data_IF_118776872188
#
_entry.id   IF_118776872188
#
_cell.length_a   1.000
_cell.length_b   1.000
_cell.length_c   1.000
_cell.angle_alpha   90.00
_cell.angle_beta   90.00
_cell.angle_gamma   90.00
#
_symmetry.space_group_name_H-M   'P 1'
#
loop_
_entity.id
_entity.type
_entity.pdbx_description
1 polymer ?
#
# COMPACT_ATOMS: atom_id res chain seq x y z
N UNK A 1 19.98 9.99 30.38
CA UNK A 1 20.27 9.16 29.84
C UNK A 1 19.20 9.62 28.40
N UNK A 2 19.86 9.21 27.06
CA UNK A 2 19.17 9.54 25.64
C UNK A 2 18.05 8.28 26.29
N UNK A 3 16.82 8.40 25.97
CA UNK A 3 15.66 7.27 25.54
C UNK A 3 15.80 7.02 24.77
N UNK A 4 16.04 5.38 25.33
CA UNK A 4 16.18 4.13 24.48
C UNK A 4 14.26 4.11 23.51
N UNK A 5 14.11 4.79 22.51
CA UNK A 5 12.98 4.79 21.45
C UNK A 5 13.36 3.64 20.96
N UNK A 6 12.40 2.75 20.46
CA UNK A 6 12.42 2.00 19.19
C UNK A 6 13.23 2.15 17.84
N UNK A 7 12.66 3.50 17.71
CA UNK A 7 13.07 4.16 16.69
C UNK A 7 14.00 5.01 16.28
N UNK A 8 14.40 4.96 14.96
CA UNK A 8 15.57 6.34 14.52
C UNK A 8 14.87 7.18 14.50
N UNK A 9 14.85 8.48 14.86
CA UNK A 9 14.77 10.26 14.71
C UNK A 9 15.46 10.65 13.53
N UNK A 10 14.82 11.15 12.68
CA UNK A 10 15.98 11.76 11.34
C UNK A 10 14.94 13.46 11.31
N UNK A 11 15.57 14.04 11.52
CA UNK A 11 14.82 15.19 10.58
C UNK A 11 14.81 15.59 9.07
N UNK A 12 14.85 16.34 8.86
CA UNK A 12 14.31 16.42 7.10
C UNK A 12 15.20 16.28 6.09
N UNK A 13 16.68 16.93 7.10
CA UNK A 13 18.09 17.27 6.56
C UNK A 13 18.60 15.66 6.17
N UNK A 14 18.82 15.10 7.22
CA UNK A 14 18.93 14.03 7.57
C UNK A 14 18.46 12.90 6.76
N UNK A 15 17.25 12.85 6.61
CA UNK A 15 16.36 12.39 5.52
C UNK A 15 16.79 12.09 4.27
N UNK A 16 17.36 13.88 3.75
CA UNK A 16 17.08 14.12 2.41
C UNK A 16 18.00 13.96 1.84
N UNK A 17 19.61 13.86 2.72
CA UNK A 17 20.47 13.32 2.45
C UNK A 17 21.09 11.62 1.83
N UNK A 18 20.21 10.87 2.14
CA UNK A 18 19.84 9.48 2.12
C UNK A 18 19.19 9.68 0.14
N UNK A 19 18.11 10.40 -0.18
CA UNK A 19 18.02 10.73 -1.38
C UNK A 19 19.02 10.68 -2.37
N UNK A 20 20.42 11.54 -2.10
CA UNK A 20 21.85 12.15 -2.77
C UNK A 20 21.84 10.66 -3.52
N UNK A 21 21.85 9.11 -2.54
CA UNK A 21 22.60 8.42 -2.59
C UNK A 21 21.72 6.87 -3.00
N UNK A 22 20.89 7.19 -2.82
CA UNK A 22 19.40 6.63 -3.68
C UNK A 22 19.26 6.19 -4.70
N UNK A 23 19.55 5.18 -5.78
CA UNK A 23 19.05 5.59 -7.13
C UNK A 23 17.66 5.85 -7.47
N UNK A 24 17.53 5.95 -8.95
CA UNK A 24 16.25 6.11 -9.33
C UNK A 24 15.28 7.34 -9.36
N UNK A 25 15.86 8.08 -9.60
CA UNK A 25 14.98 9.74 -9.28
C UNK A 25 13.97 9.46 -9.93
N UNK A 26 12.94 10.72 -9.34
CA UNK A 26 11.88 10.92 -9.84
C UNK A 26 12.05 11.18 -11.76
N UNK A 27 11.02 10.74 -12.81
CA UNK A 27 11.11 11.24 -13.98
C UNK A 27 10.36 12.05 -14.56
N UNK A 28 10.24 13.00 -15.53
CA UNK A 28 8.99 13.86 -15.81
C UNK A 28 8.18 12.90 -16.30
N UNK A 29 8.32 11.94 -16.91
CA UNK A 29 6.86 10.57 -16.80
C UNK A 29 6.13 10.16 -15.60
N UNK A 30 6.47 10.29 -14.66
CA UNK A 30 6.21 10.32 -13.30
C UNK A 30 5.57 11.29 -12.61
N UNK A 31 6.31 12.25 -12.59
CA UNK A 31 5.40 13.62 -12.58
C UNK A 31 4.04 13.84 -13.02
N UNK A 32 4.34 13.53 -14.28
CA UNK A 32 2.74 13.59 -15.25
C UNK A 32 1.67 12.65 -14.98
N UNK A 33 2.01 11.63 -14.83
CA UNK A 33 1.22 10.73 -14.26
C UNK A 33 0.84 10.97 -12.88
N UNK A 34 1.39 11.38 -11.99
CA UNK A 34 1.35 12.13 -10.14
C UNK A 34 0.51 13.14 -10.63
N UNK A 35 0.51 13.95 -11.05
CA UNK A 35 -0.06 15.55 -11.87
C UNK A 35 -1.32 15.29 -12.09
N UNK A 36 -1.73 14.13 -13.27
CA UNK A 36 -2.40 13.89 -13.35
C UNK A 36 -3.55 12.77 -12.52
N UNK A 37 -3.53 12.78 -11.41
CA UNK A 37 -4.23 12.07 -10.38
C UNK A 37 -4.93 13.11 -9.63
N UNK A 38 -4.32 14.12 -9.65
CA UNK A 38 -4.84 15.82 -9.03
C UNK A 38 -4.29 16.48 -7.50
N UNK A 39 -2.84 15.11 -7.13
CA UNK A 39 -2.25 15.21 -5.99
C UNK A 39 -1.71 16.54 -6.06
N UNK A 40 -1.61 17.56 -5.39
CA UNK A 40 -0.90 19.41 -5.37
C UNK A 40 0.08 19.18 -4.76
N UNK A 41 1.22 18.22 -4.78
CA UNK A 41 2.57 17.70 -4.05
C UNK A 41 3.54 18.35 -5.42
N UNK A 42 4.43 19.42 -4.39
CA UNK A 42 5.86 19.75 -4.68
C UNK A 42 6.47 18.04 -4.97
N UNK A 43 6.99 18.05 -6.35
CA UNK A 43 7.53 16.68 -6.70
C UNK A 43 8.89 17.10 -6.09
N UNK A 44 9.92 17.51 -6.06
CA UNK A 44 11.09 18.02 -5.60
C UNK A 44 10.85 17.80 -4.31
N UNK A 45 9.91 18.16 -3.35
CA UNK A 45 9.88 18.07 -2.06
C UNK A 45 9.36 15.99 -1.81
N UNK A 46 8.57 15.77 -2.86
CA UNK A 46 8.43 14.06 -2.86
C UNK A 46 9.36 13.44 -3.12
N UNK A 47 10.70 13.52 -4.50
CA UNK A 47 11.66 13.16 -4.59
C UNK A 47 12.39 13.01 -3.12
N UNK A 48 12.75 13.95 -2.26
CA UNK A 48 13.92 14.22 -1.43
C UNK A 48 12.77 13.34 -0.11
N UNK A 49 11.10 13.25 0.14
CA UNK A 49 10.93 12.04 1.09
C UNK A 49 10.58 10.90 0.86
N UNK A 50 10.17 10.48 -0.35
CA UNK A 50 9.84 9.28 -1.12
C UNK A 50 10.78 8.34 -1.82
N UNK A 51 11.62 8.96 -2.62
CA UNK A 51 13.27 8.02 -3.20
C UNK A 51 13.36 7.23 -1.90
N UNK A 52 13.71 8.09 -0.99
CA UNK A 52 15.14 7.22 0.20
C UNK A 52 13.77 5.96 0.88
N UNK A 53 12.84 6.76 0.84
CA UNK A 53 11.64 5.88 1.86
C UNK A 53 11.25 4.07 0.70
N UNK A 54 11.28 5.10 -0.75
CA UNK A 54 11.50 3.75 -1.99
C UNK A 54 12.26 2.66 -1.63
N UNK A 55 13.76 3.14 -1.61
CA UNK A 55 14.62 2.21 -1.69
C UNK A 55 14.73 1.36 0.05
N UNK A 56 14.24 2.10 1.34
CA UNK A 56 14.32 1.81 2.15
C UNK A 56 13.35 0.44 2.37
N UNK A 57 11.91 0.37 1.35
CA UNK A 57 11.22 -0.60 1.25
C UNK A 57 11.93 -1.44 0.50
N UNK A 58 12.36 -1.00 -0.71
CA UNK A 58 13.16 -2.33 -1.55
C UNK A 58 14.21 -3.61 -0.77
N UNK A 59 14.92 -2.59 0.27
CA UNK A 59 15.91 -3.48 0.61
C UNK A 59 14.93 -4.15 2.11
N UNK A 60 13.82 -3.87 2.62
CA UNK A 60 12.83 -4.70 3.66
C UNK A 60 12.24 -5.98 2.20
N UNK A 61 12.06 -5.48 1.40
CA UNK A 61 11.32 -6.36 0.79
C UNK A 61 12.38 -7.65 -0.15
N UNK A 62 13.29 -7.26 -0.56
CA UNK A 62 14.38 -7.83 -0.66
C UNK A 62 15.27 -9.04 0.75
N UNK A 63 15.14 -8.22 2.12
CA UNK A 63 15.59 -8.80 2.57
C UNK A 63 14.31 -10.31 3.28
N UNK A 64 13.22 -9.66 3.29
CA UNK A 64 11.93 -10.78 3.80
C UNK A 64 11.78 -11.64 2.81
N UNK A 65 11.78 -11.46 1.31
CA UNK A 65 12.09 -12.53 0.33
C UNK A 65 13.64 -14.04 0.57
N UNK A 66 14.00 -13.33 0.99
CA UNK A 66 15.50 -13.95 1.05
C UNK A 66 15.20 -14.82 1.97
N UNK A 67 15.08 -14.41 3.46
CA UNK A 67 14.22 -15.12 4.58
C UNK A 67 13.61 -16.33 4.02
N UNK A 68 12.12 -16.17 3.41
CA UNK A 68 11.55 -16.98 2.46
C UNK A 68 11.84 -17.94 1.94
N UNK A 69 12.86 -17.50 0.68
CA UNK A 69 13.33 -18.46 0.07
C UNK A 69 14.45 -19.90 1.01
N UNK A 70 15.34 -19.28 1.93
CA UNK A 70 15.44 -20.03 2.72
C UNK A 70 14.64 -20.88 3.66
N UNK A 71 14.10 -20.24 4.31
CA UNK A 71 13.26 -21.47 4.88
C UNK A 71 12.19 -22.32 4.39
N UNK A 72 12.00 -21.60 2.98
CA UNK A 72 11.24 -23.01 2.16
C UNK A 72 12.25 -24.21 1.19
N UNK A 73 13.34 -23.75 1.27
CA UNK A 73 14.67 -24.59 0.73
C UNK A 73 14.64 -25.80 1.99
N UNK A 74 14.71 -24.85 3.34
CA UNK A 74 14.82 -26.24 4.66
C UNK A 74 13.42 -26.22 4.98
N UNK A 75 12.57 -26.12 4.79
CA UNK A 75 10.93 -27.16 4.98
C UNK A 75 11.14 -28.11 3.78
N UNK A 76 11.79 -28.07 2.73
CA UNK A 76 11.44 -28.73 1.25
C UNK A 76 9.86 -28.22 0.79
N UNK A 77 9.42 -26.98 0.82
CA UNK A 77 8.24 -26.64 0.77
C UNK A 77 8.42 -25.95 -1.34
N UNK A 78 7.83 -26.69 -1.53
CA UNK A 78 7.23 -25.66 -2.77
C UNK A 78 6.30 -24.65 -3.09
N UNK A 79 6.59 -23.47 -2.35
CA UNK A 79 5.72 -22.40 -2.17
C UNK A 79 5.41 -21.63 -3.02
N UNK A 80 4.75 -21.08 -3.58
CA UNK A 80 4.55 -19.72 -4.77
C UNK A 80 5.21 -18.67 -3.94
N UNK A 81 5.62 -17.74 -4.78
CA UNK A 81 6.82 -16.29 -4.12
C UNK A 81 5.18 -15.45 -3.74
N UNK A 82 4.96 -15.49 -2.24
CA UNK A 82 4.36 -14.76 -1.73
C UNK A 82 4.48 -13.05 -1.67
N UNK A 83 3.28 -12.36 -2.01
CA UNK A 83 3.53 -11.05 -1.79
C UNK A 83 3.76 -10.63 -1.05
N UNK A 84 4.69 -9.40 -0.76
CA UNK A 84 4.94 -8.52 -0.06
C UNK A 84 3.70 -7.76 0.26
N UNK A 85 3.36 -6.92 1.62
CA UNK A 85 2.12 -6.18 2.16
C UNK A 85 2.68 -5.04 2.74
N UNK A 86 2.16 -4.12 2.80
CA UNK A 86 2.42 -2.70 3.23
C UNK A 86 1.00 -1.68 3.39
N UNK A 87 1.11 -1.49 4.38
CA UNK A 87 -0.31 -0.80 5.24
C UNK A 87 0.18 0.65 5.34
N UNK A 88 -0.89 1.18 5.02
CA UNK A 88 -0.67 2.79 4.78
C UNK A 88 -1.74 3.12 5.68
N UNK A 89 -1.57 3.58 6.90
CA UNK A 89 -2.68 4.20 7.99
C UNK A 89 -2.27 5.42 8.00
N UNK A 90 -3.33 6.22 8.79
CA UNK A 90 -3.41 7.10 9.30
C UNK A 90 -4.85 8.22 9.51
N UNK A 91 -5.02 9.49 9.55
CA UNK A 91 -6.40 10.17 9.82
C UNK A 91 -7.17 10.32 8.80
N UNK A 92 -7.91 10.50 8.23
CA UNK A 92 -9.20 11.44 7.48
C UNK A 92 -8.59 12.37 6.74
N UNK A 93 -8.31 12.58 5.36
CA UNK A 93 -7.48 14.13 4.58
C UNK A 93 -5.99 14.10 5.13
N UNK A 94 -5.31 13.31 5.84
CA UNK A 94 -3.98 13.35 6.35
C UNK A 94 -3.31 12.76 4.80
N UNK A 95 -3.49 12.57 4.11
CA UNK A 95 -2.99 12.06 2.61
C UNK A 95 -2.57 10.79 2.36
N UNK A 96 -3.10 9.67 3.10
CA UNK A 96 -2.97 8.75 2.73
C UNK A 96 -2.69 8.55 1.19
N UNK A 97 -4.10 8.15 0.35
CA UNK A 97 -4.19 8.48 -0.39
C UNK A 97 -2.79 8.47 -1.84
N UNK A 98 -2.38 9.87 -1.70
CA UNK A 98 -1.39 10.43 -1.97
C UNK A 98 -0.04 10.10 -1.89
N UNK A 99 0.10 9.34 -0.75
CA UNK A 99 1.33 8.63 -0.02
C UNK A 99 1.02 7.03 -1.03
N UNK A 100 0.18 6.31 -0.56
CA UNK A 100 0.02 5.13 -1.76
C UNK A 100 0.29 5.20 -3.16
N UNK A 101 -0.29 6.21 -3.75
CA UNK A 101 0.23 5.86 -4.81
C UNK A 101 1.57 6.76 -5.27
N UNK A 102 1.94 7.64 -4.78
CA UNK A 102 3.20 7.88 -4.92
C UNK A 102 4.28 6.86 -4.46
N UNK A 103 4.20 5.78 -3.10
CA UNK A 103 4.92 4.60 -3.28
C UNK A 103 4.61 3.48 -4.14
N UNK A 104 3.05 3.52 -4.77
CA UNK A 104 3.10 2.36 -5.77
C UNK A 104 3.86 2.97 -7.03
N UNK A 105 4.02 3.88 -7.63
CA UNK A 105 4.70 4.52 -8.61
C UNK A 105 6.54 4.37 -8.48
N UNK A 106 6.90 4.43 -7.18
CA UNK A 106 8.37 4.32 -7.13
C UNK A 106 8.63 3.07 -6.97
N UNK A 107 8.03 2.38 -5.89
CA UNK A 107 8.05 0.56 -5.67
C UNK A 107 8.27 -0.17 -7.18
N UNK A 108 7.42 0.40 -7.89
CA UNK A 108 7.11 -0.54 -9.46
C UNK A 108 8.09 -0.25 -10.52
N UNK A 109 9.36 0.85 -9.84
CA UNK A 109 10.76 0.93 -10.65
C UNK A 109 11.69 0.40 -10.30
N UNK A 110 11.68 -0.35 -9.36
CA UNK A 110 12.64 -1.97 -8.56
C UNK A 110 12.62 -2.66 -9.71
N UNK A 111 13.75 -3.40 -9.95
CA UNK A 111 13.85 -5.16 -10.42
C UNK A 111 12.75 -6.05 -10.12
N UNK A 112 13.05 -5.89 -8.75
CA UNK A 112 12.90 -6.58 -7.79
C UNK A 112 10.98 -6.78 -7.69
N UNK A 113 10.52 -5.28 -7.68
CA UNK A 113 9.19 -5.55 -8.10
C UNK A 113 8.29 -4.79 -8.84
N UNK A 114 8.34 -5.08 -9.82
CA UNK A 114 7.68 -4.21 -11.18
C UNK A 114 6.16 -4.74 -10.68
N UNK A 115 5.37 -5.18 -10.58
CA UNK A 115 4.37 -5.41 -10.11
C UNK A 115 4.24 -4.85 -9.19
N UNK A 116 3.26 -4.01 -8.37
CA UNK A 116 2.43 -3.01 -7.26
C UNK A 116 1.16 -3.00 -7.95
N UNK A 117 -0.18 -3.49 -6.77
CA UNK A 117 -1.12 -3.28 -6.35
C UNK A 117 -1.48 -2.48 -5.28
N UNK A 118 -2.76 -1.66 -5.74
CA UNK A 118 -3.17 -0.95 -4.65
C UNK A 118 -4.08 -0.81 -4.49
N UNK A 119 -4.42 -1.16 -3.12
CA UNK A 119 -6.16 -2.05 -2.61
C UNK A 119 -6.42 -0.48 -1.56
N UNK A 120 -8.06 -0.19 -1.46
CA UNK A 120 -8.66 1.24 -0.35
C UNK A 120 -9.02 0.05 0.34
N UNK A 121 -9.08 0.05 1.51
CA UNK A 121 -10.06 -0.29 2.65
C UNK A 121 -11.60 -0.16 2.59
N UNK A 122 -11.78 1.30 1.82
CA UNK A 122 -12.92 1.74 1.52
C UNK A 122 -14.06 0.51 0.80
N UNK A 123 -13.40 -0.20 0.03
CA UNK A 123 -14.23 -1.11 -0.73
C UNK A 123 -14.31 -2.29 -0.21
N UNK A 124 -14.12 -2.42 1.57
CA UNK A 124 -14.73 -3.36 2.69
C UNK A 124 -15.79 -3.06 3.51
N UNK A 125 -16.26 -1.14 2.92
CA UNK A 125 -17.03 -1.00 3.58
C UNK A 125 -18.36 -2.03 3.68
N UNK A 126 -19.66 -1.98 4.42
CA UNK A 126 -20.69 -2.12 4.18
C UNK A 126 -21.09 -1.31 3.39
N UNK A 127 -22.09 -1.68 2.23
CA UNK A 127 -22.88 -0.74 1.10
C UNK A 127 -23.73 -0.13 2.52
N UNK A 128 -24.31 1.11 2.05
CA UNK A 128 -24.97 2.30 2.76
C UNK A 128 -26.38 1.36 3.66
N UNK A 129 -27.07 0.83 2.50
CA UNK A 129 -28.40 -0.18 2.96
C UNK A 129 -28.27 -0.85 4.08
N UNK A 130 -27.23 -1.41 4.39
CA UNK A 130 -26.40 -2.69 5.68
C UNK A 130 -26.37 -1.72 6.51
N UNK A 131 -25.26 -0.50 6.10
CA UNK A 131 -25.32 0.06 7.36
C UNK A 131 -26.32 1.22 8.20
N UNK A 132 -27.36 1.61 7.24
CA UNK A 132 -28.62 1.90 7.77
C UNK A 132 -29.13 0.56 8.35
N UNK A 133 -29.49 -0.50 7.98
CA UNK A 133 -30.37 -1.66 8.58
C UNK A 133 -29.43 -1.78 9.56
N UNK A 134 -28.26 -1.72 10.07
CA UNK A 134 -27.66 -1.44 11.53
C UNK A 134 -27.45 -0.28 12.16
N UNK A 135 -28.18 0.55 11.43
CA UNK A 135 -27.52 2.05 12.51
C UNK A 135 -26.16 2.50 12.71
N UNK A 136 -25.42 2.03 11.47
CA UNK A 136 -23.83 2.44 11.30
C UNK A 136 -23.86 3.53 10.66
N UNK A 137 -24.83 4.48 9.60
CA UNK A 137 -24.35 5.24 9.05
C UNK A 137 -23.68 6.63 9.33
N UNK A 138 -24.27 6.68 10.56
CA UNK A 138 -23.40 8.04 11.26
C UNK A 138 -21.92 7.90 11.46
N UNK A 139 -21.24 6.53 11.61
CA UNK A 139 -20.13 5.81 12.03
C UNK A 139 -19.24 5.36 10.72
N UNK A 140 -19.99 5.89 9.73
CA UNK A 140 -19.26 4.70 8.31
C UNK A 140 -17.75 5.20 8.07
N UNK A 141 -16.47 4.69 8.52
CA UNK A 141 -15.49 4.97 8.60
C UNK A 141 -14.72 4.09 9.64
N UNK A 142 -15.65 4.25 10.56
CA UNK A 142 -15.45 2.95 12.12
C UNK A 142 -15.00 1.68 12.21
N UNK A 143 -14.40 1.28 12.92
CA UNK A 143 -13.95 -0.74 12.30
C UNK A 143 -15.57 -0.98 11.99
N UNK A 144 -16.74 -0.68 12.70
CA UNK A 144 -17.52 -1.81 12.88
C UNK A 144 -18.55 -1.45 11.65
N UNK A 145 -17.84 -0.36 10.59
CA UNK A 145 -18.69 0.05 9.54
C UNK A 145 -18.25 -1.14 8.00
N UNK A 146 -17.38 -1.59 8.35
CA UNK A 146 -16.29 -2.29 7.49
C UNK A 146 -16.65 -4.03 7.92
N UNK A 147 -16.65 -4.71 6.52
CA UNK A 147 -16.44 -6.15 6.77
C UNK A 147 -15.04 -6.86 6.85
N UNK A 148 -14.68 -6.43 8.08
CA UNK A 148 -13.32 -6.90 8.37
C UNK A 148 -13.20 -8.39 8.09
N UNK A 149 -13.72 -9.43 7.93
CA UNK A 149 -14.03 -10.75 7.61
C UNK A 149 -13.45 -10.34 6.07
N UNK A 150 -14.03 -9.99 4.99
CA UNK A 150 -13.70 -10.13 3.88
C UNK A 150 -12.36 -9.07 3.98
N UNK A 151 -12.06 -8.08 4.38
CA UNK A 151 -10.65 -7.77 4.17
C UNK A 151 -9.66 -8.76 4.64
N UNK A 152 -9.80 -9.20 6.08
CA UNK A 152 -9.11 -10.44 6.43
C UNK A 152 -8.60 -11.91 4.91
N UNK A 153 -10.14 -12.10 4.86
CA UNK A 153 -9.81 -13.24 3.68
C UNK A 153 -9.15 -12.66 2.30
N UNK A 154 -8.80 -11.45 2.04
CA UNK A 154 -8.78 -10.79 0.72
C UNK A 154 -6.76 -10.80 0.97
N UNK A 155 -6.23 -10.09 2.20
CA UNK A 155 -5.54 -9.96 2.18
C UNK A 155 -4.64 -11.20 2.73
N UNK A 156 -5.42 -12.39 3.38
CA UNK A 156 -4.67 -13.25 3.39
C UNK A 156 -4.45 -14.66 2.18
N UNK A 157 -5.89 -14.18 1.43
CA UNK A 157 -5.94 -14.64 0.10
C UNK A 157 -4.92 -14.47 -1.32
N UNK A 158 -4.07 -13.28 -0.86
CA UNK A 158 -2.94 -12.31 -1.49
C UNK A 158 -2.15 -12.95 -0.99
N UNK A 159 -1.62 -13.23 0.35
CA UNK A 159 -0.54 -13.44 1.02
C UNK A 159 -0.40 -15.03 0.73
N UNK A 160 -1.22 -15.94 0.42
CA UNK A 160 -1.15 -17.14 -0.17
C UNK A 160 -1.12 -17.61 -1.41
N UNK A 161 -0.29 -16.61 -2.20
CA UNK A 161 0.01 -16.97 -3.40
C UNK A 161 -1.12 -17.76 -4.36
N UNK A 162 -2.45 -16.58 -3.89
CA UNK A 162 -3.48 -16.67 -5.28
C UNK A 162 -3.13 -16.35 -6.12
N UNK A 163 -3.44 -16.88 -7.37
CA UNK A 163 -3.29 -16.42 -8.87
C UNK A 163 -3.98 -15.14 -8.79
N UNK A 164 -5.06 -14.96 -8.31
CA UNK A 164 -6.10 -14.29 -8.57
C UNK A 164 -7.19 -14.22 -7.25
N UNK A 165 -7.25 -12.62 -7.07
CA UNK A 165 -7.88 -12.52 -5.44
C UNK A 165 -8.81 -11.26 -5.94
N UNK A 166 -9.62 -10.80 -5.78
CA UNK A 166 -11.59 -9.73 -5.98
C UNK A 166 -11.30 -9.14 -4.65
N UNK A 167 -11.27 -7.93 -4.61
CA UNK A 167 -11.52 -6.78 -3.78
C UNK A 167 -13.20 -6.06 -4.43
N UNK A 168 -14.28 -5.62 -3.37
CA UNK A 168 -15.10 -4.65 -4.25
C UNK A 168 -14.73 -3.08 -4.41
N UNK A 169 -15.50 -2.82 -5.11
CA UNK A 169 -15.14 -1.22 -5.34
C UNK A 169 -16.29 -0.58 -4.63
N UNK A 170 -15.32 0.57 -3.80
CA UNK A 170 -16.47 1.89 -3.63
C UNK A 170 -16.05 2.53 -4.77
N UNK A 171 -16.64 4.15 -4.74
CA UNK A 171 -17.14 5.08 -5.52
C UNK A 171 -17.24 6.57 -4.84
N UNK A 172 -16.28 7.17 -4.14
CA UNK A 172 -16.08 8.07 -4.04
C UNK A 172 -17.16 9.10 -3.94
N UNK A 173 -17.82 9.69 -5.57
CA UNK A 173 -18.80 10.18 -6.05
C UNK A 173 -20.17 9.49 -5.26
N UNK A 174 -20.68 8.59 -5.70
CA UNK A 174 -21.44 7.92 -5.43
C UNK A 174 -21.47 7.92 -3.82
N UNK A 175 -20.84 7.43 -2.95
CA UNK A 175 -20.67 7.45 -1.88
C UNK A 175 -20.60 6.03 -0.93
N UNK A 176 -20.54 5.06 -2.29
CA UNK A 176 -21.51 3.55 -1.58
C UNK A 176 -20.34 2.74 -1.83
N UNK A 177 -20.33 1.17 -1.73
CA UNK A 177 -19.86 0.23 -2.66
C UNK A 177 -20.60 0.25 -4.17
N UNK A 178 -20.10 -0.15 -5.02
CA UNK A 178 -20.73 -0.62 -6.39
C UNK A 178 -20.70 -1.78 -6.77
N UNK A 179 -22.45 -1.76 -6.89
CA UNK A 179 -22.86 -2.92 -6.88
C UNK A 179 -22.12 -3.83 -8.16
N UNK A 180 -21.60 -5.20 -8.01
CA UNK A 180 -21.20 -5.92 -9.00
C UNK A 180 -19.81 -5.81 -9.49
N UNK A 181 -19.53 -4.74 -9.11
CA UNK A 181 -17.85 -4.34 -9.32
C UNK A 181 -16.57 -4.89 -8.39
N UNK A 182 -15.84 -5.23 -9.22
CA UNK A 182 -14.33 -5.61 -8.67
C UNK A 182 -13.27 -5.08 -8.92
N UNK A 183 -12.24 -4.95 -8.32
CA UNK A 183 -11.10 -5.43 -8.78
C UNK A 183 -10.26 -6.04 -8.46
N UNK A 184 -9.22 -6.70 -9.99
CA UNK A 184 -8.83 -8.20 -9.75
C UNK A 184 -7.36 -7.58 -9.45
N UNK A 185 -6.41 -8.51 -8.42
CA UNK A 185 -5.77 -8.61 -8.15
C UNK A 185 -4.74 -9.82 -8.18
N UNK A 186 -3.52 -9.58 -9.35
CA UNK A 186 -3.13 -10.94 -10.05
C UNK A 186 -2.11 -10.89 -9.55
N UNK A 187 -1.57 -12.03 -8.17
CA UNK A 187 -0.77 -12.42 -8.06
C UNK A 187 0.71 -11.24 -8.16
N UNK A 188 0.57 -10.28 -7.28
CA UNK A 188 1.47 -8.84 -7.56
C UNK A 188 3.25 -9.10 -6.55
N UNK A 189 3.56 -8.22 -6.67
CA UNK A 189 4.96 -8.28 -6.00
C UNK A 189 5.21 -7.60 -5.05
N UNK A 190 4.22 -6.76 -4.54
CA UNK A 190 3.53 -6.14 -3.85
C UNK A 190 2.34 -5.41 -3.91
N UNK A 191 1.65 -5.47 -2.24
CA UNK A 191 0.37 -4.92 -2.49
C UNK A 191 0.59 -4.05 -1.89
N UNK A 192 -0.32 -2.76 -1.36
CA UNK A 192 0.25 -1.58 -0.91
C UNK A 192 -1.95 -1.12 -0.72
N UNK A 193 -1.88 -1.48 0.97
CA UNK A 193 -2.84 -1.70 1.54
C UNK A 193 -3.80 -0.48 2.47
N UNK A 194 -4.29 0.80 1.55
CA UNK A 194 -4.78 1.93 2.09
C UNK A 194 -5.79 2.23 3.37
#
# INVERSE_FOLDING_TARGET
>A
MPSSTPYVDLDRDAWARLSASTPLPFTDQDVRRLRGLGDPIDLAEADVVYRPLSRLLDLYIGATRGLHAASAAFLHEDTPRTPFIIGVAGSVAVGKSTTARLLRELIARWPATPRVALITTDGFLHPNAELERRGLLGRKGFPESYDRRALLRFVSSVKAGRPEVTAPVYDHIAYDIVPGQQIVVRAPDVLIVE
#
